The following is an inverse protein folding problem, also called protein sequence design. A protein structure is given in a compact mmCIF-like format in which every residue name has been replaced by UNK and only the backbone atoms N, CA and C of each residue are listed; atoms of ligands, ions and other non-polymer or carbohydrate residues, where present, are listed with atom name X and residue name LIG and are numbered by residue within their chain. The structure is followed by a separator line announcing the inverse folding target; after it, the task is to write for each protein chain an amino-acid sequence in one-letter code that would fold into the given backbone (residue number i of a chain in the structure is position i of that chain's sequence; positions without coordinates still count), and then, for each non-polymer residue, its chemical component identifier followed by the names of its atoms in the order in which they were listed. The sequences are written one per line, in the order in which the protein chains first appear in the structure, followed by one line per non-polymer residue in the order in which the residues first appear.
data_IF_868124318129
#
_entry.id   IF_868124318129
#
_cell.length_a   1.000
_cell.length_b   1.000
_cell.length_c   1.000
_cell.angle_alpha   90.00
_cell.angle_beta   90.00
_cell.angle_gamma   90.00
#
_symmetry.space_group_name_H-M   'P 1'
#
loop_
_entity.id
_entity.type
_entity.pdbx_description
1 polymer ?
#
# COMPACT_ATOMS: atom_id res chain seq x y z
N UNK A 1 -14.43 17.43 15.73
CA UNK A 1 -13.76 15.91 15.04
C UNK A 1 -13.72 16.51 12.95
N UNK A 2 -12.48 16.78 12.84
CA UNK A 2 -12.17 17.41 11.33
C UNK A 2 -12.78 16.68 10.29
N UNK A 3 -12.81 15.54 10.44
CA UNK A 3 -13.79 14.60 9.31
C UNK A 3 -15.77 15.29 9.45
N UNK A 4 -16.32 15.15 10.52
CA UNK A 4 -17.48 16.24 10.85
C UNK A 4 -17.18 17.33 10.21
N UNK A 5 -16.54 18.23 10.78
CA UNK A 5 -15.97 19.56 9.98
C UNK A 5 -16.33 19.78 8.67
N UNK A 6 -15.39 18.84 7.63
CA UNK A 6 -15.06 18.92 6.35
C UNK A 6 -16.17 18.93 5.81
N UNK A 7 -17.07 17.49 6.43
CA UNK A 7 -18.42 16.92 5.72
C UNK A 7 -19.34 17.79 5.81
N UNK A 8 -19.17 18.49 6.97
CA UNK A 8 -20.66 20.02 7.29
C UNK A 8 -20.32 20.81 6.38
N UNK A 9 -18.62 21.37 5.79
CA UNK A 9 -18.41 22.45 4.79
C UNK A 9 -18.52 21.55 3.34
N UNK A 10 -18.88 20.77 3.28
CA UNK A 10 -19.44 20.01 2.12
C UNK A 10 -17.76 20.17 1.16
N UNK A 11 -16.72 19.52 2.30
CA UNK A 11 -15.67 19.07 1.94
C UNK A 11 -15.14 17.86 1.83
N UNK A 12 -14.04 17.29 0.60
CA UNK A 12 -13.61 16.08 1.14
C UNK A 12 -12.90 15.78 1.92
N UNK A 13 -13.23 14.83 3.08
CA UNK A 13 -12.76 14.31 4.49
C UNK A 13 -11.88 13.15 3.98
N UNK A 14 -11.33 12.75 2.93
CA UNK A 14 -10.66 11.65 2.26
C UNK A 14 -9.10 11.78 2.78
N UNK A 15 -8.20 11.11 3.38
CA UNK A 15 -6.93 11.24 3.65
C UNK A 15 -6.28 11.43 2.16
N UNK A 16 -4.98 12.05 2.72
CA UNK A 16 -4.00 12.27 1.80
C UNK A 16 -3.06 10.93 1.64
N UNK A 17 -2.69 10.53 0.00
CA UNK A 17 -2.12 9.20 0.13
C UNK A 17 -0.37 9.85 0.26
N UNK A 18 0.35 10.06 1.29
CA UNK A 18 1.67 10.44 1.51
C UNK A 18 3.01 9.69 0.78
N UNK A 19 3.63 10.38 -0.75
CA UNK A 19 4.48 9.90 -1.44
C UNK A 19 5.71 9.40 -0.38
N UNK A 20 6.17 8.88 0.56
CA UNK A 20 7.14 8.70 1.22
C UNK A 20 6.82 7.52 2.61
N UNK A 21 7.54 6.89 2.84
CA UNK A 21 8.12 5.98 4.04
C UNK A 21 8.57 6.90 4.78
N UNK A 22 8.69 6.59 6.44
CA UNK A 22 9.29 7.18 7.23
C UNK A 22 10.01 5.96 7.82
N UNK A 23 11.09 6.33 8.46
CA UNK A 23 12.03 5.54 9.64
C UNK A 23 10.91 5.02 10.59
N UNK A 24 11.34 3.83 10.74
CA UNK A 24 10.27 3.04 12.17
C UNK A 24 11.64 3.89 13.49
N UNK A 25 10.80 4.47 13.99
CA UNK A 25 11.00 5.24 15.42
C UNK A 25 11.84 3.45 15.96
N UNK A 26 13.16 3.53 16.39
CA UNK A 26 13.78 3.05 16.91
C UNK A 26 14.47 4.25 18.31
N UNK A 27 14.07 5.15 18.63
CA UNK A 27 14.13 6.58 18.81
C UNK A 27 13.35 7.07 19.57
N UNK A 28 13.03 7.48 21.03
CA UNK A 28 12.47 7.91 21.84
C UNK A 28 12.43 9.39 20.86
N UNK A 29 12.57 9.53 19.81
CA UNK A 29 12.79 11.38 19.61
C UNK A 29 11.27 11.82 19.13
N UNK A 30 10.18 10.58 18.67
CA UNK A 30 8.91 11.38 18.12
C UNK A 30 8.97 12.27 17.06
N UNK A 31 9.99 12.03 16.30
CA UNK A 31 10.43 12.55 14.68
C UNK A 31 9.63 12.02 13.33
N UNK A 32 9.46 12.38 12.82
CA UNK A 32 8.63 12.11 11.91
C UNK A 32 9.86 12.25 10.45
N UNK A 33 10.66 11.56 10.21
CA UNK A 33 11.57 11.59 9.81
C UNK A 33 11.54 10.49 8.32
N UNK A 34 11.77 11.23 6.87
CA UNK A 34 11.67 10.31 5.51
C UNK A 34 13.06 9.69 5.46
N UNK A 35 12.10 8.06 5.15
CA UNK A 35 12.99 7.18 4.91
C UNK A 35 13.46 6.84 3.36
N UNK A 36 12.26 7.14 2.44
CA UNK A 36 12.51 6.91 1.24
C UNK A 36 10.93 8.03 0.70
N UNK A 37 11.25 8.17 -0.75
CA UNK A 37 10.13 8.85 -1.56
C UNK A 37 9.86 8.52 -2.53
N UNK A 38 8.83 8.25 -3.09
CA UNK A 38 8.29 7.95 -4.15
C UNK A 38 8.52 9.10 -5.42
N UNK A 39 9.29 9.41 -5.52
CA UNK A 39 9.57 10.88 -6.50
C UNK A 39 8.50 11.05 -7.91
N UNK A 40 7.83 10.31 -8.43
CA UNK A 40 6.54 9.91 -9.24
C UNK A 40 5.47 10.97 -8.72
N UNK A 41 5.13 10.63 -7.68
CA UNK A 41 3.95 10.84 -6.77
C UNK A 41 4.13 11.80 -5.90
N UNK A 42 5.33 12.51 -5.95
CA UNK A 42 5.87 13.92 -4.78
C UNK A 42 6.04 15.07 -5.73
N UNK A 43 4.66 15.96 -5.61
CA UNK A 43 5.16 17.14 -5.85
C UNK A 43 5.37 17.93 -4.40
N UNK A 44 5.95 17.70 -3.65
CA UNK A 44 6.13 18.62 -2.17
C UNK A 44 7.27 18.66 -2.72
N UNK A 45 8.43 17.58 -3.10
CA UNK A 45 9.50 17.67 -3.48
C UNK A 45 10.79 17.21 -2.25
N UNK A 46 9.53 16.04 -1.33
CA UNK A 46 10.68 15.84 0.15
C UNK A 46 12.13 15.35 -0.20
N UNK A 47 12.58 14.82 0.50
CA UNK A 47 14.15 14.16 0.30
C UNK A 47 14.42 13.67 1.92
N UNK A 48 14.64 12.20 1.50
CA UNK A 48 15.44 11.31 2.34
C UNK A 48 15.98 12.16 3.27
N UNK A 49 15.58 11.90 4.52
CA UNK A 49 16.38 12.38 5.79
C UNK A 49 15.11 14.05 6.35
N UNK A 50 14.50 14.04 5.25
CA UNK A 50 13.41 15.49 5.78
C UNK A 50 12.74 15.17 7.32
N UNK A 51 12.64 16.15 8.12
CA UNK A 51 11.72 15.49 8.87
C UNK A 51 10.96 16.51 8.75
N UNK A 52 9.61 15.91 9.50
CA UNK A 52 8.31 16.87 9.16
C UNK A 52 8.14 17.17 10.38
N UNK A 53 7.92 18.62 10.60
CA UNK A 53 7.16 18.90 12.05
C UNK A 53 6.04 19.70 12.12
N UNK A 54 5.42 20.24 11.05
CA UNK A 54 4.46 20.44 10.89
C UNK A 54 3.56 20.63 10.01
N UNK A 55 2.27 21.19 9.43
CA UNK A 55 1.22 22.31 8.58
C UNK A 55 0.89 22.92 8.75
N UNK A 56 1.35 24.06 7.75
CA UNK A 56 0.45 25.31 7.71
C UNK A 56 -0.17 25.43 8.12
N UNK A 57 -0.87 26.85 9.29
CA UNK A 57 -1.87 27.06 9.41
C UNK A 57 -2.47 25.99 10.72
N UNK A 58 -1.70 25.09 11.30
CA UNK A 58 -2.22 24.39 12.38
C UNK A 58 -0.96 24.26 13.25
N UNK A 59 -1.21 24.52 14.52
CA UNK A 59 -0.41 25.21 15.85
C UNK A 59 -0.09 23.89 16.43
N UNK A 60 -0.59 22.90 16.15
CA UNK A 60 -0.03 20.95 16.54
C UNK A 60 1.14 20.46 15.82
N UNK A 61 1.98 20.41 16.82
CA UNK A 61 3.51 19.59 16.20
C UNK A 61 2.93 18.70 15.44
N UNK A 62 3.20 18.09 14.31
CA UNK A 62 3.55 16.86 13.90
C UNK A 62 4.00 15.12 14.75
N UNK A 63 3.68 14.74 15.39
CA UNK A 63 4.51 13.67 16.12
C UNK A 63 4.52 12.51 15.47
N UNK A 64 3.54 11.95 14.70
CA UNK A 64 2.99 11.06 14.21
C UNK A 64 2.77 10.66 12.51
N UNK A 65 3.07 9.90 11.64
CA UNK A 65 2.19 9.83 10.42
C UNK A 65 0.61 9.70 10.70
N UNK A 66 0.21 9.39 11.75
CA UNK A 66 -1.25 9.23 11.99
C UNK A 66 -1.49 10.34 12.09
N UNK A 67 -0.93 11.36 12.66
CA UNK A 67 -1.08 13.13 12.80
C UNK A 67 -0.97 13.83 11.49
N UNK A 68 -0.05 13.37 10.74
CA UNK A 68 0.21 13.92 9.59
C UNK A 68 -0.87 14.60 8.38
N UNK A 69 -1.42 12.50 8.34
CA UNK A 69 -2.86 12.40 7.44
C UNK A 69 -4.13 13.04 8.25
N UNK A 70 -4.03 13.47 9.69
CA UNK A 70 -5.33 14.02 10.09
C UNK A 70 -5.46 15.78 9.63
N UNK A 71 -4.27 15.57 9.60
CA UNK A 71 -4.17 17.37 9.54
C UNK A 71 -4.01 17.70 7.39
N UNK A 72 -3.91 17.05 7.44
CA UNK A 72 -3.82 16.83 5.95
C UNK A 72 -4.92 16.99 5.40
N UNK A 73 -5.99 16.42 5.87
CA UNK A 73 -7.57 16.36 5.42
C UNK A 73 -8.37 17.19 4.86
N UNK A 74 -8.65 17.23 4.15
CA UNK A 74 -9.41 18.58 3.02
C UNK A 74 -8.20 19.45 2.83
N UNK A 75 -7.24 19.19 2.53
CA UNK A 75 -5.88 20.30 2.12
C UNK A 75 -5.17 19.40 0.76
N UNK A 76 -6.37 18.39 -0.10
CA UNK A 76 -5.02 17.60 -1.16
C UNK A 76 -4.90 18.64 -2.21
N UNK A 77 -5.12 19.49 -2.83
CA UNK A 77 -5.45 20.46 -3.67
C UNK A 77 -3.70 21.12 -3.48
N UNK A 78 -3.86 21.64 -2.44
CA UNK A 78 -3.09 22.75 -1.70
C UNK A 78 -2.50 22.39 -0.23
N UNK A 79 -1.21 21.93 0.00
CA UNK A 79 -0.80 22.09 1.68
C UNK A 79 0.84 22.39 1.31
N UNK A 80 1.19 22.89 2.81
CA UNK A 80 2.19 23.05 3.16
C UNK A 80 2.93 22.85 4.18
N UNK A 81 4.50 21.82 4.13
CA UNK A 81 4.42 21.18 5.37
C UNK A 81 5.66 21.94 5.91
N UNK A 82 6.01 22.01 7.11
CA UNK A 82 7.43 22.98 7.75
C UNK A 82 8.43 21.55 8.26
N UNK A 83 9.42 21.65 7.30
CA UNK A 83 10.16 20.64 6.77
C UNK A 83 11.38 20.90 8.25
N UNK A 84 12.40 20.35 8.10
CA UNK A 84 13.61 20.27 9.00
C UNK A 84 14.31 19.45 8.04
N UNK A 85 15.48 20.45 6.85
CA UNK A 85 16.23 20.10 6.22
C UNK A 85 17.84 20.31 6.17
N UNK A 86 18.80 18.95 6.45
CA UNK A 86 20.04 19.52 7.36
C UNK A 86 20.13 20.70 7.55
N UNK A 87 19.31 20.29 9.09
CA UNK A 87 19.40 21.86 10.14
C UNK A 87 18.90 23.43 9.76
N UNK A 88 18.06 23.12 8.55
CA UNK A 88 17.39 24.45 7.96
C UNK A 88 15.78 23.90 7.69
N UNK A 89 15.36 24.97 8.35
CA UNK A 89 13.80 25.30 8.62
C UNK A 89 13.26 25.34 6.96
N UNK A 90 12.61 24.69 6.65
CA UNK A 90 12.18 24.95 4.99
C UNK A 90 10.75 24.45 4.94
N UNK A 91 9.92 25.27 4.22
CA UNK A 91 8.37 24.97 4.00
C UNK A 91 8.16 24.50 2.85
N UNK A 92 8.30 23.29 2.38
CA UNK A 92 7.51 23.35 1.54
C UNK A 92 6.02 22.82 0.63
N UNK A 93 5.68 22.88 -0.56
CA UNK A 93 4.38 23.12 -0.76
C UNK A 93 3.89 22.58 -1.98
N UNK A 94 2.94 21.96 -2.14
CA UNK A 94 2.37 20.98 -3.13
C UNK A 94 1.21 20.22 -2.81
N UNK A 95 0.72 18.83 -3.75
CA UNK A 95 -0.39 18.55 -4.01
C UNK A 95 -0.27 17.02 -3.33
N UNK A 96 -1.14 16.93 -2.81
CA UNK A 96 -1.42 14.97 -2.57
C UNK A 96 -2.53 14.23 -3.26
N UNK A 97 -2.60 13.26 -3.90
CA UNK A 97 -3.45 12.45 -4.35
C UNK A 97 -4.49 12.00 -3.40
N UNK A 98 -4.89 11.93 -3.00
CA UNK A 98 -6.38 11.12 -2.38
C UNK A 98 -6.22 9.68 -2.02
N UNK A 99 -5.78 9.14 -0.97
CA UNK A 99 -5.63 7.55 -0.57
C UNK A 99 -6.54 6.95 -0.94
N UNK A 100 -6.50 6.28 -1.97
CA UNK A 100 -7.36 4.92 -2.34
C UNK A 100 -7.94 4.43 -0.94
N UNK A 101 -9.66 4.94 -0.91
CA UNK A 101 -10.77 4.07 -0.33
C UNK A 101 -10.60 2.51 -0.32
N UNK A 102 -10.92 2.02 0.58
CA UNK A 102 -10.84 0.38 0.92
C UNK A 102 -12.21 0.01 -0.09
N UNK A 103 -12.84 0.89 -0.15
CA UNK A 103 -14.15 0.36 -0.61
C UNK A 103 -13.85 0.35 -2.24
N UNK A 104 -13.22 1.07 -2.70
CA UNK A 104 -12.65 1.18 -4.33
C UNK A 104 -11.61 0.15 -4.48
N UNK A 105 -10.70 -0.52 -3.92
CA UNK A 105 -10.18 -0.99 -4.05
C UNK A 105 -10.50 -2.40 -4.48
N UNK A 106 -10.03 -2.86 -5.90
CA UNK A 106 -10.67 -4.18 -6.52
C UNK A 106 -8.61 -5.35 -5.99
N UNK A 107 -9.53 -6.17 -6.05
CA UNK A 107 -9.05 -7.92 -5.67
C UNK A 107 -9.97 -8.75 -6.17
N UNK A 108 -8.92 -10.06 -6.45
CA UNK A 108 -9.62 -11.09 -7.05
C UNK A 108 -9.21 -11.94 -5.69
N UNK A 109 -10.58 -12.84 -5.57
CA UNK A 109 -10.84 -13.81 -4.53
C UNK A 109 -11.13 -14.99 -4.66
N UNK A 110 -10.15 -16.40 -4.73
CA UNK A 110 -10.30 -17.68 -5.06
C UNK A 110 -10.17 -18.35 -3.62
N UNK A 111 -10.60 -19.49 -3.72
CA UNK A 111 -10.07 -20.32 -2.73
C UNK A 111 -9.63 -19.75 -1.31
N UNK A 112 -10.48 -18.99 -1.01
CA UNK A 112 -9.89 -18.56 0.46
C UNK A 112 -8.69 -17.39 0.44
N UNK A 113 -8.23 -17.12 -0.79
CA UNK A 113 -6.92 -16.05 -1.08
C UNK A 113 -7.62 -14.52 -1.44
N UNK A 114 -6.81 -13.58 -1.07
CA UNK A 114 -7.74 -12.26 -1.69
C UNK A 114 -6.11 -11.64 -1.90
N UNK A 115 -5.97 -11.40 -3.22
CA UNK A 115 -5.19 -10.97 -4.09
C UNK A 115 -5.47 -9.44 -4.77
N UNK A 116 -4.85 -8.71 -4.28
CA UNK A 116 -5.19 -7.02 -4.99
C UNK A 116 -3.48 -6.35 -5.23
N UNK A 117 -3.41 -4.71 -5.99
CA UNK A 117 -2.54 -4.33 -5.90
C UNK A 117 -1.60 -4.32 -4.47
N UNK A 118 -0.51 -4.21 -4.89
CA UNK A 118 0.70 -4.40 -4.06
C UNK A 118 0.47 -2.46 -3.39
N UNK A 119 0.76 -2.17 -2.15
CA UNK A 119 0.97 -0.68 -2.04
C UNK A 119 2.31 -0.80 -2.18
N UNK A 120 2.26 0.69 -2.91
CA UNK A 120 3.80 1.28 -3.18
C UNK A 120 4.56 1.08 -1.96
N UNK A 121 3.94 1.36 -0.73
CA UNK A 121 4.74 2.01 0.38
C UNK A 121 5.01 0.43 1.22
N UNK A 122 4.68 -0.62 0.61
CA UNK A 122 4.78 -1.66 1.21
C UNK A 122 5.97 -2.79 0.36
N UNK A 123 6.17 -2.08 -0.39
CA UNK A 123 7.16 -2.45 -1.47
C UNK A 123 8.72 -1.75 -0.86
N UNK A 124 8.72 -0.80 -0.33
CA UNK A 124 10.26 -0.55 -0.05
C UNK A 124 11.30 -0.47 -0.87
N UNK A 125 12.56 -1.21 -0.85
CA UNK A 125 13.43 -0.70 -1.73
C UNK A 125 13.26 -1.85 -2.87
N UNK A 126 12.03 -2.22 -2.45
CA UNK A 126 11.55 -3.59 -3.75
C UNK A 126 10.60 -3.06 -5.17
N UNK A 127 10.23 -1.75 -5.11
CA UNK A 127 9.66 -0.67 -6.11
C UNK A 127 10.10 -0.84 -7.22
N UNK A 128 11.28 -1.10 -7.26
CA UNK A 128 11.84 -1.50 -8.87
C UNK A 128 11.63 -2.41 -9.02
N UNK A 129 11.16 -3.77 -8.36
CA UNK A 129 10.64 -5.34 -8.57
C UNK A 129 9.63 -5.53 -9.61
N UNK A 130 8.94 -4.71 -9.87
CA UNK A 130 7.56 -4.72 -10.56
C UNK A 130 6.70 -6.05 -9.48
N UNK A 131 6.45 -5.70 -8.38
CA UNK A 131 5.75 -6.45 -7.84
C UNK A 131 4.39 -5.66 -7.35
N UNK A 132 3.63 -6.05 -8.13
CA UNK A 132 2.37 -5.36 -8.44
C UNK A 132 1.10 -5.79 -7.75
N UNK A 133 1.18 -7.47 -7.08
CA UNK A 133 0.10 -7.56 -6.88
C UNK A 133 0.62 -8.54 -5.13
N UNK A 134 -0.18 -8.56 -4.56
CA UNK A 134 0.45 -9.32 -3.08
C UNK A 134 -1.15 -9.86 -2.37
N UNK A 135 -0.85 -10.76 -1.55
CA UNK A 135 -2.20 -11.67 -0.68
C UNK A 135 -2.19 -10.30 0.35
N UNK A 136 -3.44 -10.08 0.35
CA UNK A 136 -3.83 -9.60 1.30
C UNK A 136 -4.40 -9.98 2.38
N UNK A 137 -4.99 -11.36 2.18
CA UNK A 137 -5.56 -12.32 2.95
C UNK A 137 -5.66 -13.70 2.37
N UNK A 138 -5.76 -14.17 3.80
CA UNK A 138 -5.86 -15.71 3.26
C UNK A 138 -6.91 -15.88 4.23
N UNK A 139 -8.36 -17.01 3.93
CA UNK A 139 -9.41 -17.43 4.95
C UNK A 139 -8.41 -18.95 5.33
N UNK A 140 -8.90 -18.79 6.57
CA UNK A 140 -8.09 -19.82 7.84
C UNK A 140 -9.09 -21.43 7.02
N UNK A 141 -9.13 -22.52 7.24
CA UNK A 141 -9.20 -23.95 7.14
C UNK A 141 -9.19 -23.85 5.05
N UNK A 142 -9.19 -22.55 4.58
CA UNK A 142 -9.74 -22.75 2.83
C UNK A 142 -8.27 -23.83 2.29
N UNK A 143 -8.17 -23.64 0.65
CA UNK A 143 -7.69 -24.06 0.42
C UNK A 143 -5.77 -23.48 -0.08
N UNK A 144 -6.06 -22.29 0.26
CA UNK A 144 -5.14 -21.31 0.08
C UNK A 144 -4.47 -21.59 1.72
N UNK A 145 -5.01 -21.50 2.99
CA UNK A 145 -4.21 -21.66 4.23
C UNK A 145 -4.05 -23.58 3.97
N UNK A 146 -4.43 -24.32 3.51
CA UNK A 146 -3.55 -25.56 3.56
C UNK A 146 -2.43 -25.29 2.74
N UNK A 147 -2.32 -24.85 1.79
CA UNK A 147 -0.79 -24.57 1.61
C UNK A 147 0.33 -23.37 1.27
N UNK A 148 -0.31 -23.14 2.62
CA UNK A 148 -0.11 -22.24 3.43
C UNK A 148 0.62 -21.03 3.28
N UNK A 149 -0.15 -20.22 2.26
CA UNK A 149 0.02 -19.40 1.98
C UNK A 149 0.14 -18.23 3.09
N UNK A 150 0.62 -17.17 2.95
CA UNK A 150 0.29 -16.29 3.79
C UNK A 150 -0.23 -14.82 3.54
N UNK A 151 -0.48 -13.99 3.76
CA UNK A 151 -1.24 -12.69 4.42
C UNK A 151 0.73 -12.07 3.95
N UNK A 152 0.61 -11.19 2.60
CA UNK A 152 1.68 -10.25 2.61
C UNK A 152 2.89 -11.06 1.54
N UNK A 153 2.55 -12.27 1.21
CA UNK A 153 3.32 -13.49 -0.21
C UNK A 153 2.86 -12.13 -1.06
N UNK A 154 3.87 -12.09 -2.14
CA UNK A 154 3.70 -10.99 -3.11
C UNK A 154 3.69 -12.19 -4.25
N UNK A 155 2.66 -12.09 -5.48
CA UNK A 155 2.47 -12.65 -6.02
C UNK A 155 3.14 -12.56 -7.56
N UNK A 156 3.78 -13.26 -8.06
CA UNK A 156 5.21 -12.91 -8.91
C UNK A 156 4.58 -13.65 -10.53
N UNK A 157 4.13 -14.85 -10.48
CA UNK A 157 3.67 -15.55 -11.47
C UNK A 157 2.82 -16.82 -11.64
N UNK A 158 1.60 -16.87 -12.51
CA UNK A 158 0.95 -18.37 -12.15
C UNK A 158 1.07 -19.35 -13.38
N UNK A 159 1.28 -20.39 -13.20
CA UNK A 159 2.21 -21.38 -14.20
C UNK A 159 2.56 -21.13 -15.03
N UNK A 160 3.92 -20.46 -14.08
CA UNK A 160 4.96 -20.26 -14.48
C UNK A 160 5.25 -19.17 -15.31
N UNK A 161 3.96 -18.30 -15.73
CA UNK A 161 3.92 -16.80 -16.61
C UNK A 161 3.94 -15.70 -15.38
N UNK A 162 4.76 -14.25 -15.94
CA UNK A 162 4.72 -13.34 -14.85
C UNK A 162 3.40 -12.58 -14.88
N UNK A 163 2.61 -12.37 -13.73
CA UNK A 163 1.15 -11.61 -13.72
C UNK A 163 1.37 -10.12 -12.95
N UNK A 164 1.28 -9.16 -13.17
CA UNK A 164 1.59 -7.81 -12.77
C UNK A 164 -0.05 -7.11 -12.12
N UNK A 165 -0.86 -7.53 -13.24
CA UNK A 165 -2.09 -6.95 -13.63
C UNK A 165 -2.86 -7.64 -12.66
N UNK A 166 -4.15 -7.37 -11.81
CA UNK A 166 -5.20 -7.79 -11.64
C UNK A 166 -6.11 -8.33 -12.63
N UNK A 167 -6.15 -7.66 -13.97
CA UNK A 167 -6.96 -8.58 -14.84
C UNK A 167 -6.82 -9.46 -15.60
N UNK A 168 -5.17 -9.73 -15.78
CA UNK A 168 -4.60 -10.78 -15.72
C UNK A 168 -4.73 -11.77 -15.03
N UNK A 169 -4.51 -11.65 -13.33
CA UNK A 169 -4.70 -12.55 -12.85
C UNK A 169 -5.84 -13.37 -12.30
N UNK A 170 -7.27 -12.70 -13.12
CA UNK A 170 -8.76 -12.60 -12.92
C UNK A 170 -8.72 -13.81 -13.96
N UNK A 171 -8.63 -13.05 -15.26
CA UNK A 171 -8.60 -14.12 -16.54
C UNK A 171 -7.96 -15.76 -16.38
N UNK A 172 -6.97 -15.46 -15.78
CA UNK A 172 -6.31 -16.92 -15.49
C UNK A 172 -7.19 -17.64 -14.82
N UNK A 173 -7.18 -17.17 -13.73
CA UNK A 173 -8.18 -17.78 -12.88
C UNK A 173 -9.46 -18.51 -13.09
N UNK A 174 -9.98 -18.01 -13.90
CA UNK A 174 -11.04 -17.87 -14.52
C UNK A 174 -11.49 -19.23 -15.28
N UNK A 175 -10.10 -19.30 -15.96
CA UNK A 175 -9.43 -20.07 -17.22
C UNK A 175 -9.48 -21.29 -16.64
N UNK A 176 -8.89 -21.56 -15.18
CA UNK A 176 -8.37 -22.67 -14.54
C UNK A 176 -9.68 -23.26 -13.82
N UNK A 177 -10.61 -22.10 -13.17
CA UNK A 177 -12.10 -22.52 -12.60
C UNK A 177 -12.79 -23.71 -13.50
N UNK A 178 -12.94 -22.96 -15.12
CA UNK A 178 -13.92 -23.60 -15.81
C UNK A 178 -13.09 -24.82 -16.25
N UNK A 179 -12.04 -25.25 -16.01
CA UNK A 179 -10.98 -25.92 -16.61
C UNK A 179 -11.09 -27.31 -15.69
N UNK A 180 -11.59 -26.78 -14.22
CA UNK A 180 -11.19 -27.64 -13.04
C UNK A 180 -9.70 -27.74 -12.88
N UNK A 181 -8.99 -26.86 -12.75
CA UNK A 181 -7.79 -27.01 -12.95
C UNK A 181 -6.83 -26.16 -11.71
N UNK A 182 -6.15 -27.01 -11.44
CA UNK A 182 -5.48 -25.87 -9.80
C UNK A 182 -4.42 -25.37 -10.99
N UNK A 183 -3.93 -24.00 -10.59
CA UNK A 183 -3.02 -23.12 -10.90
C UNK A 183 -1.87 -23.42 -10.25
N UNK A 184 -0.49 -23.05 -10.56
CA UNK A 184 0.89 -23.13 -9.60
C UNK A 184 1.31 -21.39 -9.55
N UNK A 185 0.87 -21.33 -8.24
CA UNK A 185 1.62 -19.73 -7.80
C UNK A 185 2.74 -19.61 -7.65
N UNK A 186 3.71 -18.82 -8.30
CA UNK A 186 4.65 -18.49 -7.34
C UNK A 186 4.69 -17.22 -6.83
N UNK A 187 5.32 -17.35 -5.23
CA UNK A 187 5.22 -16.15 -4.67
C UNK A 187 6.86 -15.40 -3.92
N UNK A 188 6.84 -14.95 -3.83
CA UNK A 188 8.33 -14.09 -3.12
C UNK A 188 7.51 -13.74 -1.41
N UNK A 189 8.28 -14.35 -0.67
CA UNK A 189 7.47 -14.38 0.46
C UNK A 189 9.03 -13.46 1.13
N UNK A 190 8.69 -12.44 1.84
CA UNK A 190 9.39 -11.67 2.76
C UNK A 190 10.39 -12.66 4.21
N UNK A 191 11.37 -13.23 3.80
CA UNK A 191 12.23 -13.91 5.40
C UNK A 191 12.13 -12.73 6.88
N UNK A 192 12.34 -13.37 7.82
CA UNK A 192 12.51 -12.26 8.79
C UNK A 192 13.73 -11.52 8.60
N UNK A 193 13.48 -10.33 8.75
CA UNK A 193 14.04 -9.10 8.40
C UNK A 193 16.19 -8.91 8.96
N UNK A 194 15.91 -9.95 9.91
CA UNK A 194 17.52 -10.31 10.56
C UNK A 194 18.31 -10.66 9.32
N UNK A 195 17.74 -11.74 8.47
CA UNK A 195 18.31 -12.48 7.50
C UNK A 195 18.69 -11.75 5.95
N UNK A 196 17.39 -10.70 6.04
CA UNK A 196 17.70 -10.02 4.19
C UNK A 196 17.19 -10.99 3.13
N UNK A 197 16.56 -11.95 3.72
CA UNK A 197 16.61 -13.09 2.57
C UNK A 197 14.70 -13.21 1.87
N UNK A 198 14.59 -12.79 1.09
CA UNK A 198 13.53 -13.53 -0.04
C UNK A 198 13.49 -14.82 -0.59
N UNK A 199 12.53 -15.41 -0.31
CA UNK A 199 12.20 -16.88 -0.82
C UNK A 199 11.32 -17.00 -1.60
N UNK A 200 11.72 -17.52 -2.85
CA UNK A 200 10.49 -17.52 -3.71
C UNK A 200 9.86 -19.43 -3.35
N UNK A 201 8.81 -19.78 -3.28
CA UNK A 201 7.84 -20.59 -2.86
C UNK A 201 6.72 -20.56 -4.06
N UNK A 202 6.39 -21.80 -4.70
CA UNK A 202 5.77 -22.32 -5.62
C UNK A 202 4.54 -23.35 -4.79
N UNK A 203 3.15 -22.58 -4.89
CA UNK A 203 2.02 -23.64 -4.33
C UNK A 203 1.48 -23.48 -4.80
N UNK A 204 0.51 -24.72 -5.15
CA UNK A 204 -0.56 -25.51 -5.75
C UNK A 204 -2.06 -24.90 -5.05
N UNK A 205 -2.94 -24.07 -6.44
CA UNK A 205 -4.38 -23.58 -5.90
C UNK A 205 -5.56 -24.28 -6.77
N UNK A 206 -6.04 -25.32 -5.93
CA UNK A 206 -7.34 -25.65 -6.67
C UNK A 206 -8.42 -24.34 -6.96
N UNK A 207 -8.96 -23.79 -8.26
CA UNK A 207 -9.34 -22.27 -8.34
C UNK A 207 -10.94 -23.15 -7.92
N UNK A 208 -11.08 -22.23 -6.92
CA UNK A 208 -12.78 -22.38 -6.55
C UNK A 208 -13.32 -20.85 -5.91
N UNK A 209 -14.28 -20.65 -6.30
CA UNK A 209 -15.20 -19.60 -5.64
C UNK A 209 -14.94 -18.31 -6.15
N UNK A 210 -14.25 -17.82 -7.60
CA UNK A 210 -13.76 -16.51 -7.75
C UNK A 210 -14.59 -15.49 -8.08
N UNK A 211 -14.19 -14.35 -7.27
CA UNK A 211 -15.10 -13.73 -7.16
C UNK A 211 -14.55 -12.10 -7.07
N UNK A 212 -14.67 -11.43 -8.03
CA UNK A 212 -14.19 -9.57 -7.83
C UNK A 212 -14.27 -9.18 -6.52
N UNK A 213 -13.74 -8.76 -5.58
CA UNK A 213 -14.01 -7.55 -4.52
C UNK A 213 -13.69 -6.54 -4.79
N UNK A 214 -14.34 -5.47 -4.47
CA UNK A 214 -14.34 -3.97 -4.93
C UNK A 214 -14.47 -3.35 -6.53
N UNK A 215 -14.29 -2.38 -6.66
CA UNK A 215 -14.49 -1.70 -7.74
C UNK A 215 -15.98 -1.66 -7.97
N UNK A 216 -16.54 -0.41 -7.33
CA UNK A 216 -18.02 0.30 -8.02
C UNK A 216 -17.46 0.05 -9.71
N UNK A 217 -18.43 -0.90 -10.54
CA UNK A 217 -19.04 -0.58 -11.81
C UNK A 217 -19.61 0.85 -11.92
N UNK A 218 -19.12 2.41 -12.85
CA UNK A 218 -19.68 3.31 -12.92
C UNK A 218 -20.93 2.93 -13.79
#
# INVERSE_FOLDING_TARGET
CRVLELLRAGRDPSPPELPVVFYKDVDESKQLRVAQVHAERDDMKLQVGDEIRGVEGEEESVESKGRLIHLLRGRLDQASLHVVRDDAAVTLTGRFAAAESVTRRRGAYASGLLVAATPWRDLGDLADTRLALMVHYVERGSAADAQKIESGDLLVAVDGQPVTELDDLQRRLKAAQAAKKEVKLRLLRLGDIEDGLFVYIERPLPVANLRLIGGQSE
#
